data_IF_633741016381
#
_entry.id   IF_633741016381
#
_cell.length_a   1.000
_cell.length_b   1.000
_cell.length_c   1.000
_cell.angle_alpha   90.00
_cell.angle_beta   90.00
_cell.angle_gamma   90.00
#
_symmetry.space_group_name_H-M   'P 1'
#
loop_
_entity.id
_entity.type
_entity.pdbx_description
1 polymer ?
#
# COMPACT_ATOMS: atom_id res chain seq x y z
N UNK A 1 44.34 63.68 14.48
CA UNK A 1 44.24 64.01 13.28
C UNK A 1 43.48 62.24 13.19
N UNK A 2 42.17 61.61 13.28
CA UNK A 2 40.80 62.55 12.40
C UNK A 2 39.47 62.04 13.31
N UNK A 3 39.16 62.80 14.09
CA UNK A 3 37.61 63.01 14.08
C UNK A 3 36.96 61.81 13.41
N UNK A 4 35.72 61.91 14.05
CA UNK A 4 34.27 61.44 13.54
C UNK A 4 33.89 60.39 12.69
N UNK A 5 32.64 59.43 13.69
CA UNK A 5 31.52 59.30 12.56
C UNK A 5 30.72 58.20 13.79
N UNK A 6 29.82 58.90 14.31
CA UNK A 6 28.73 58.70 14.66
C UNK A 6 27.39 58.09 14.44
N UNK A 7 26.89 56.85 14.62
CA UNK A 7 25.26 56.98 14.06
C UNK A 7 24.80 55.57 15.20
N UNK A 8 23.84 56.32 15.79
CA UNK A 8 22.78 55.67 16.77
C UNK A 8 22.34 54.47 16.30
N UNK A 9 21.79 53.54 17.01
CA UNK A 9 20.57 52.37 16.27
C UNK A 9 20.01 52.02 17.94
N UNK A 10 18.81 52.14 18.25
CA UNK A 10 18.55 51.30 19.51
C UNK A 10 17.45 51.02 19.06
N UNK A 11 17.31 49.45 20.08
CA UNK A 11 16.30 48.96 20.56
C UNK A 11 16.48 47.59 20.97
N UNK A 12 16.54 47.56 21.85
CA UNK A 12 16.43 46.24 22.97
C UNK A 12 15.19 45.33 22.52
N UNK A 13 15.38 44.27 22.57
CA UNK A 13 14.46 43.04 23.12
C UNK A 13 15.48 42.06 23.46
N UNK A 14 15.28 41.84 24.83
CA UNK A 14 15.58 40.42 25.80
C UNK A 14 14.45 39.63 25.27
N UNK A 15 14.67 38.02 24.70
CA UNK A 15 13.66 37.04 24.49
C UNK A 15 14.69 35.80 24.89
N UNK A 16 14.80 35.60 26.41
CA UNK A 16 14.93 34.17 26.37
C UNK A 16 13.62 33.16 25.94
N UNK A 17 14.39 32.72 25.09
CA UNK A 17 13.61 30.78 25.21
C UNK A 17 14.68 29.91 25.27
N UNK A 18 13.98 29.02 26.62
CA UNK A 18 15.09 27.90 26.66
C UNK A 18 14.62 26.91 25.66
N UNK A 19 15.41 25.49 26.13
CA UNK A 19 15.00 23.95 25.08
C UNK A 19 15.57 23.93 24.00
N UNK A 20 16.83 23.28 24.09
CA UNK A 20 16.98 21.63 24.35
C UNK A 20 16.27 20.94 23.34
N UNK A 21 17.75 19.61 23.03
CA UNK A 21 17.97 18.63 22.43
C UNK A 21 17.42 18.61 21.05
N UNK A 22 18.92 18.86 20.10
CA UNK A 22 18.89 17.41 19.22
C UNK A 22 18.04 16.08 19.44
N UNK A 23 17.18 16.04 18.67
CA UNK A 23 16.44 14.49 18.69
C UNK A 23 16.25 14.62 16.91
N UNK A 24 16.78 13.76 16.31
CA UNK A 24 16.96 13.19 14.75
C UNK A 24 15.36 13.52 14.48
N UNK A 25 14.84 14.37 13.79
CA UNK A 25 13.37 14.01 13.54
C UNK A 25 13.40 13.39 12.14
N UNK A 26 13.08 12.24 11.92
CA UNK A 26 12.58 10.43 11.30
C UNK A 26 11.80 10.06 11.49
N UNK A 27 10.45 10.51 11.71
CA UNK A 27 9.04 10.33 11.61
C UNK A 27 8.06 11.67 11.39
N UNK A 28 8.11 11.51 9.96
CA UNK A 28 7.14 12.41 9.56
C UNK A 28 5.77 11.60 9.68
N UNK A 29 5.16 12.15 10.92
CA UNK A 29 4.03 11.79 11.46
C UNK A 29 3.09 12.76 10.35
N UNK A 30 2.77 12.14 9.16
CA UNK A 30 1.88 13.10 8.33
C UNK A 30 0.62 13.44 9.39
N UNK A 31 0.45 14.54 9.74
CA UNK A 31 -0.51 15.40 10.03
C UNK A 31 -1.36 15.49 9.38
N UNK A 32 -2.21 14.55 8.45
CA UNK A 32 -3.49 14.65 7.96
C UNK A 32 -4.68 13.61 8.49
N UNK A 33 -5.79 14.38 8.02
CA UNK A 33 -6.98 13.34 8.65
C UNK A 33 -6.77 12.17 8.17
N UNK A 34 -7.34 10.92 8.50
CA UNK A 34 -7.27 9.66 8.51
C UNK A 34 -7.90 9.37 6.94
N UNK A 35 -7.73 8.81 5.93
CA UNK A 35 -8.15 8.29 4.32
C UNK A 35 -9.51 8.20 5.13
N UNK A 36 -10.68 8.75 3.88
CA UNK A 36 -12.01 8.08 4.01
C UNK A 36 -12.05 7.02 3.47
N UNK A 37 -13.23 5.84 2.86
CA UNK A 37 -13.25 5.40 1.52
C UNK A 37 -13.10 6.10 0.34
N UNK A 38 -13.66 7.19 0.08
CA UNK A 38 -14.01 7.76 -1.11
C UNK A 38 -12.58 8.10 -1.82
N UNK A 39 -11.74 8.28 -1.20
CA UNK A 39 -9.75 8.97 -0.96
C UNK A 39 -9.12 7.66 -1.43
N UNK A 40 -9.76 6.35 -1.36
CA UNK A 40 -9.02 5.30 -1.72
C UNK A 40 -8.63 4.96 -3.14
N UNK A 41 -7.99 4.50 -3.75
CA UNK A 41 -7.53 4.26 -4.96
C UNK A 41 -8.88 2.77 -5.73
N UNK A 42 -9.13 3.43 -6.93
CA UNK A 42 -10.57 2.58 -7.35
C UNK A 42 -9.48 1.10 -7.87
N UNK A 43 -9.95 0.31 -7.69
CA UNK A 43 -9.04 -0.81 -8.32
C UNK A 43 -9.68 -1.51 -9.46
N UNK A 44 -11.40 -1.05 -9.62
CA UNK A 44 -11.99 -1.57 -10.67
C UNK A 44 -11.60 -0.52 -11.93
N UNK A 45 -10.89 0.25 -12.08
CA UNK A 45 -10.57 1.20 -13.13
C UNK A 45 -9.13 0.60 -13.99
N UNK A 46 -8.71 -0.38 -12.70
CA UNK A 46 -7.18 -0.58 -14.21
C UNK A 46 -7.96 -1.07 -15.50
N UNK A 47 -6.69 -0.89 -16.47
CA UNK A 47 -7.17 -1.31 -17.73
C UNK A 47 -6.81 -2.61 -18.05
N UNK A 48 -7.73 -2.88 -18.87
CA UNK A 48 -7.56 -4.41 -19.64
C UNK A 48 -6.36 -4.78 -19.99
N UNK A 49 -5.21 -4.35 -20.52
CA UNK A 49 -3.99 -4.61 -21.09
C UNK A 49 -3.09 -4.89 -19.99
N UNK A 50 -2.98 -3.87 -18.51
CA UNK A 50 -2.84 -4.67 -17.72
C UNK A 50 -3.35 -5.59 -16.69
N UNK A 51 -4.28 -6.19 -16.43
CA UNK A 51 -5.49 -7.38 -16.39
C UNK A 51 -4.65 -8.99 -17.42
N UNK A 52 -4.76 -8.07 -18.65
CA UNK A 52 -4.29 -9.39 -19.51
C UNK A 52 -2.60 -10.00 -19.31
N UNK A 53 -1.86 -8.64 -19.13
CA UNK A 53 -0.32 -9.15 -19.06
C UNK A 53 -0.15 -9.89 -17.58
N UNK A 54 -1.01 -9.57 -16.53
CA UNK A 54 -1.07 -10.31 -15.18
C UNK A 54 -1.78 -11.52 -15.36
N UNK A 55 -2.12 -12.20 -16.47
CA UNK A 55 -2.96 -13.35 -16.82
C UNK A 55 -4.15 -13.82 -16.54
N UNK A 56 -4.68 -12.30 -15.72
CA UNK A 56 -6.28 -12.17 -15.88
C UNK A 56 -7.11 -12.09 -16.85
N UNK A 57 -8.62 -12.72 -16.60
CA UNK A 57 -9.81 -12.25 -17.74
C UNK A 57 -10.68 -11.06 -17.33
N UNK A 58 -9.96 -9.85 -18.00
CA UNK A 58 -10.58 -8.45 -17.62
C UNK A 58 -12.84 -8.72 -17.82
N UNK A 59 -13.00 -9.99 -18.70
CA UNK A 59 -14.48 -10.30 -18.84
C UNK A 59 -14.92 -11.32 -17.93
N UNK A 60 -14.32 -10.96 -16.61
CA UNK A 60 -14.98 -12.07 -15.16
C UNK A 60 -14.92 -11.01 -14.16
N UNK A 61 -14.52 -9.48 -14.43
CA UNK A 61 -15.08 -8.64 -13.38
C UNK A 61 -15.71 -8.83 -12.06
N UNK A 62 -15.41 -8.92 -11.05
CA UNK A 62 -16.04 -8.90 -10.05
C UNK A 62 -15.83 -7.01 -9.34
N UNK A 63 -17.10 -6.71 -9.05
CA UNK A 63 -17.10 -5.18 -8.24
C UNK A 63 -17.00 -4.99 -6.95
N UNK A 64 -17.27 -6.08 -6.22
CA UNK A 64 -17.55 -6.59 -5.10
C UNK A 64 -17.22 -7.72 -4.68
N UNK A 65 -15.49 -8.39 -4.49
CA UNK A 65 -15.33 -9.49 -4.27
C UNK A 65 -15.27 -9.45 -2.13
N UNK A 66 -15.97 -8.75 -1.99
CA UNK A 66 -16.22 -8.92 -0.44
C UNK A 66 -17.87 -9.64 0.13
N UNK A 67 -17.90 -10.22 0.65
CA UNK A 67 -18.83 -10.87 1.38
C UNK A 67 -19.96 -10.03 2.33
N UNK A 68 -19.57 -9.23 2.18
CA UNK A 68 -20.03 -7.75 3.04
C UNK A 68 -19.64 -6.12 2.85
N UNK A 69 -20.85 -5.10 2.88
CA UNK A 69 -20.10 -4.35 2.56
C UNK A 69 -19.26 -3.67 3.48
N UNK A 70 -17.63 -3.00 2.99
CA UNK A 70 -16.73 -2.86 3.87
C UNK A 70 -16.27 -1.15 3.61
N UNK A 71 -16.50 -0.42 5.20
CA UNK A 71 -16.43 1.09 4.60
C UNK A 71 -15.00 1.65 4.79
N UNK A 72 -13.98 0.47 4.81
CA UNK A 72 -12.59 0.66 5.07
C UNK A 72 -11.86 0.08 3.48
N UNK A 73 -12.81 -0.20 3.02
CA UNK A 73 -12.05 -1.25 1.41
C UNK A 73 -12.55 -1.14 0.04
N UNK A 74 -12.14 -1.23 -1.21
CA UNK A 74 -12.66 -1.22 -2.05
C UNK A 74 -11.95 -1.93 -2.60
N UNK A 75 -12.07 -2.68 -3.65
CA UNK A 75 -11.75 -4.53 -4.35
C UNK A 75 -12.21 -4.35 -6.07
N UNK A 76 -11.43 -5.09 -6.41
CA UNK A 76 -11.99 -5.85 -7.67
C UNK A 76 -11.62 -6.89 -7.79
N UNK A 77 -12.11 -7.89 -8.63
CA UNK A 77 -11.50 -9.01 -9.00
C UNK A 77 -11.55 -9.75 -10.08
N UNK A 78 -10.58 -10.82 -10.09
CA UNK A 78 -10.54 -11.17 -12.06
C UNK A 78 -10.29 -12.84 -11.89
N UNK A 79 -10.48 -13.97 -12.63
CA UNK A 79 -10.06 -15.15 -12.25
C UNK A 79 -8.82 -14.43 -13.86
N UNK A 80 -7.85 -15.81 -13.23
CA UNK A 80 -6.76 -15.84 -13.93
C UNK A 80 -6.16 -17.85 -13.82
N UNK A 81 -7.14 -18.54 -14.96
CA UNK A 81 -6.23 -19.89 -14.61
C UNK A 81 -6.75 -20.43 -13.44
N UNK A 82 -6.12 -20.82 -12.96
CA UNK A 82 -6.21 -21.96 -11.48
C UNK A 82 -6.52 -20.76 -10.34
N UNK A 83 -6.27 -19.76 -10.65
CA UNK A 83 -6.57 -18.53 -9.36
C UNK A 83 -7.11 -17.31 -10.05
N UNK A 84 -7.30 -16.21 -8.40
CA UNK A 84 -8.60 -15.18 -9.10
C UNK A 84 -6.94 -14.48 -8.51
N UNK A 85 -7.15 -12.91 -9.17
CA UNK A 85 -6.39 -12.30 -8.63
C UNK A 85 -7.27 -11.08 -8.17
N UNK A 86 -7.15 -10.18 -6.94
CA UNK A 86 -7.76 -9.51 -6.59
C UNK A 86 -7.02 -8.15 -6.35
N UNK A 87 -7.52 -6.83 -6.75
CA UNK A 87 -6.78 -5.68 -6.45
C UNK A 87 -7.67 -4.93 -5.27
N UNK A 88 -7.21 -4.56 -4.05
CA UNK A 88 -7.88 -4.06 -3.17
C UNK A 88 -7.20 -2.74 -2.82
N UNK A 89 -7.52 -2.05 -2.04
CA UNK A 89 -7.32 -0.58 -1.19
C UNK A 89 -7.97 -0.34 -0.36
N UNK A 90 -7.07 0.10 1.05
CA UNK A 90 -7.95 0.33 2.36
C UNK A 90 -7.41 1.21 2.78
N UNK A 91 -7.74 1.68 4.03
CA UNK A 91 -7.41 2.99 4.77
C UNK A 91 -6.65 2.51 5.94
N UNK A 92 -6.30 1.06 6.18
CA UNK A 92 -5.23 0.23 6.85
C UNK A 92 -4.23 0.49 6.39
N UNK A 93 -2.85 0.62 6.87
CA UNK A 93 -1.43 0.68 6.77
C UNK A 93 -0.91 -0.75 6.83
N UNK A 94 0.30 -0.70 6.21
CA UNK A 94 1.41 -1.72 5.84
C UNK A 94 1.54 -2.08 7.44
N UNK A 95 1.67 -1.06 8.40
CA UNK A 95 2.04 -1.97 10.14
C UNK A 95 0.07 -2.59 10.57
N UNK A 96 -0.45 -2.02 10.76
CA UNK A 96 -1.77 -2.90 10.65
C UNK A 96 -1.89 -3.91 10.26
N UNK A 97 -1.20 -4.48 9.06
CA UNK A 97 -1.13 -5.63 8.49
C UNK A 97 -0.43 -6.47 8.89
N UNK A 98 1.04 -6.24 9.85
CA UNK A 98 1.71 -6.85 10.31
C UNK A 98 1.00 -7.54 11.79
N UNK A 99 0.20 -6.26 12.48
CA UNK A 99 -0.74 -6.74 13.60
C UNK A 99 -1.70 -7.56 13.62
N UNK A 100 -2.63 -7.63 12.21
CA UNK A 100 -3.47 -8.92 12.13
C UNK A 100 -2.82 -10.42 12.26
N UNK A 101 -3.22 -11.02 12.92
CA UNK A 101 -3.40 -12.23 13.29
C UNK A 101 -3.51 -13.41 12.06
N UNK A 102 -4.48 -12.72 11.37
CA UNK A 102 -4.86 -13.91 10.18
C UNK A 102 -3.88 -13.67 9.00
N UNK A 103 -3.39 -12.40 8.81
CA UNK A 103 -1.82 -12.54 8.00
C UNK A 103 -0.35 -13.16 8.79
N UNK A 104 0.34 -13.70 7.63
CA UNK A 104 1.77 -14.15 8.24
C UNK A 104 2.81 -14.18 6.93
N UNK A 105 3.83 -15.06 7.52
CA UNK A 105 5.02 -14.78 6.57
C UNK A 105 6.08 -13.52 6.17
N UNK A 106 5.10 -12.43 6.89
CA UNK A 106 5.87 -10.87 6.00
C UNK A 106 7.43 -11.33 5.51
N UNK A 107 7.14 -10.66 4.54
CA UNK A 107 8.75 -10.39 3.63
C UNK A 107 8.27 -8.96 3.04
N UNK A 108 9.39 -8.81 3.04
CA UNK A 108 9.62 -7.18 2.65
C UNK A 108 10.57 -7.29 1.01
N UNK A 109 9.48 -6.75 -0.08
CA UNK A 109 9.69 -7.39 -1.79
C UNK A 109 9.78 -5.88 -1.87
N UNK A 110 10.73 -6.10 -2.95
CA UNK A 110 10.65 -4.68 -4.00
C UNK A 110 9.86 -5.52 -5.43
N UNK A 111 9.22 -4.74 -6.06
CA UNK A 111 8.81 -5.06 -7.55
C UNK A 111 8.86 -4.11 -8.27
N UNK A 112 9.92 -4.46 -9.03
CA UNK A 112 10.45 -3.00 -9.86
C UNK A 112 11.08 -2.40 -9.42
N UNK A 113 11.05 -1.06 -8.78
CA UNK A 113 11.48 0.25 -7.86
C UNK A 113 10.32 0.34 -7.14
N UNK A 114 9.26 -0.58 -6.49
CA UNK A 114 8.05 0.13 -5.77
C UNK A 114 8.31 -1.31 -4.77
N UNK A 115 8.93 -0.52 -3.04
CA UNK A 115 8.33 -1.65 -2.23
C UNK A 115 7.27 -1.84 -1.84
N UNK A 116 7.15 -3.27 -1.52
CA UNK A 116 6.15 -3.96 -0.83
C UNK A 116 5.80 -4.46 0.34
N UNK A 117 5.43 -4.99 0.76
CA UNK A 117 4.61 -6.34 1.67
C UNK A 117 4.31 -7.60 1.55
N UNK A 118 4.87 -8.29 0.93
CA UNK A 118 4.12 -9.60 0.87
C UNK A 118 4.15 -10.40 2.13
N UNK A 119 2.80 -11.07 2.15
CA UNK A 119 2.19 -11.98 3.52
C UNK A 119 1.53 -12.96 2.52
N UNK A 120 1.05 -13.88 3.59
CA UNK A 120 0.11 -15.11 3.49
C UNK A 120 -1.06 -15.00 4.38
N UNK A 121 -2.37 -15.58 4.01
CA UNK A 121 -3.80 -15.50 4.52
C UNK A 121 -4.29 -16.62 4.69
N UNK A 122 -4.77 -16.65 6.28
CA UNK A 122 -5.12 -18.07 6.37
C UNK A 122 -4.28 -18.80 7.28
N UNK A 123 -4.62 -20.08 7.19
CA UNK A 123 -3.91 -21.53 8.03
C UNK A 123 -3.58 -22.59 7.36
N UNK A 124 -3.96 -22.47 5.78
CA UNK A 124 -3.93 -23.57 4.98
C UNK A 124 -2.19 -23.92 4.66
N UNK A 125 -1.90 -25.54 4.68
CA UNK A 125 -1.44 -26.21 4.52
C UNK A 125 -1.09 -26.86 3.31
N UNK A 126 -0.66 -26.92 2.05
CA UNK A 126 -0.05 -25.85 1.51
C UNK A 126 -0.93 -24.32 1.78
N UNK A 127 -0.12 -22.95 1.35
CA UNK A 127 -1.00 -21.67 1.18
C UNK A 127 -1.73 -21.81 0.41
N UNK A 128 -2.41 -21.01 0.68
CA UNK A 128 -3.84 -20.80 -0.72
C UNK A 128 -4.00 -19.49 -1.22
N UNK A 129 -3.56 -18.69 -0.42
CA UNK A 129 -3.98 -17.08 -0.55
C UNK A 129 -2.84 -16.52 -0.38
N UNK A 130 -2.05 -15.51 -1.40
CA UNK A 130 -1.21 -14.61 -0.56
C UNK A 130 -1.56 -13.27 -1.56
N UNK A 131 -1.24 -12.38 -0.25
CA UNK A 131 -1.07 -10.50 -0.71
C UNK A 131 0.31 -10.23 -1.39
N UNK A 132 0.57 -9.13 -2.01
CA UNK A 132 1.21 -8.63 -1.79
C UNK A 132 0.79 -6.56 -1.53
N UNK A 133 0.96 -6.08 -0.44
CA UNK A 133 0.77 -4.66 0.27
C UNK A 133 1.95 -3.59 -0.34
N UNK A 134 0.94 -2.64 -1.27
CA UNK A 134 2.18 -1.50 -1.23
C UNK A 134 1.36 -0.39 -1.14
N UNK A 135 2.03 0.95 -0.50
CA UNK A 135 1.41 1.95 0.42
C UNK A 135 1.67 2.56 -0.75
N UNK A 136 0.83 3.86 -0.66
CA UNK A 136 0.21 5.15 -1.36
C UNK A 136 -0.55 5.81 -1.19
N UNK A 137 -0.41 6.88 -1.96
CA UNK A 137 -1.34 8.58 -1.28
C UNK A 137 -2.48 8.38 -1.33
N UNK A 138 -3.35 7.21 -2.03
CA UNK A 138 -4.59 7.14 -1.79
C UNK A 138 -4.70 5.88 -1.12
N UNK A 139 -4.10 5.11 -0.10
CA UNK A 139 -4.14 4.05 1.13
C UNK A 139 -3.01 3.06 0.45
N UNK A 140 -3.32 1.83 1.14
CA UNK A 140 -2.68 0.45 1.06
C UNK A 140 -3.10 -0.12 0.15
N UNK A 141 -2.76 -0.59 -0.96
CA UNK A 141 -3.26 -1.18 -2.05
C UNK A 141 -2.79 -2.59 -2.50
N UNK A 142 -3.29 -3.90 -1.98
CA UNK A 142 -2.85 -5.04 -1.72
C UNK A 142 -3.54 -5.56 -3.21
N UNK A 143 -2.47 -6.53 -4.11
CA UNK A 143 -3.07 -7.76 -4.90
C UNK A 143 -2.35 -8.64 -4.24
N UNK A 144 -3.86 -9.26 -4.34
CA UNK A 144 -3.64 -10.74 -3.58
C UNK A 144 -4.42 -11.42 -4.56
N UNK A 145 -3.70 -12.68 -4.28
CA UNK A 145 -3.89 -13.65 -5.52
C UNK A 145 -4.60 -15.36 -4.50
N UNK A 146 -5.43 -15.64 -4.91
CA UNK A 146 -6.26 -16.79 -4.38
C UNK A 146 -7.07 -17.83 -4.98
N UNK A 147 -5.90 -19.52 -4.82
CA UNK A 147 -6.46 -20.34 -5.39
C UNK A 147 -7.75 -20.54 -5.55
N UNK A 148 -8.36 -21.09 -6.82
CA UNK A 148 -9.75 -21.50 -6.95
C UNK A 148 -10.04 -22.59 -6.24
N UNK A 149 -11.70 -22.58 -5.74
CA UNK A 149 -11.76 -23.54 -5.12
C UNK A 149 -11.81 -25.04 -5.68
N UNK A 150 -12.13 -25.04 -6.71
CA UNK A 150 -12.15 -26.56 -7.66
C UNK A 150 -10.93 -26.60 -8.55
N UNK A 151 -9.43 -25.96 -8.11
CA UNK A 151 -8.08 -25.37 -8.67
C UNK A 151 -7.62 -27.02 -7.97
N UNK A 152 -6.65 -28.11 -9.10
CA UNK A 152 -5.77 -28.65 -8.55
C UNK A 152 -4.00 -28.36 -8.51
N UNK A 153 -4.07 -26.82 -8.70
CA UNK A 153 -3.18 -26.42 -8.86
C UNK A 153 -2.08 -26.65 -7.47
N UNK A 154 -0.95 -27.14 -7.52
CA UNK A 154 -0.06 -27.19 -6.27
C UNK A 154 0.91 -25.82 -6.37
N UNK A 155 0.91 -24.47 -7.14
CA UNK A 155 1.55 -23.77 -7.44
C UNK A 155 1.42 -23.08 -6.04
N UNK A 156 2.29 -22.06 -6.06
CA UNK A 156 2.36 -21.17 -4.60
C UNK A 156 1.68 -19.93 -4.84
N UNK A 157 0.72 -19.36 -4.05
CA UNK A 157 0.02 -18.31 -4.81
C UNK A 157 1.15 -17.54 -4.65
N UNK A 158 2.20 -17.05 -3.95
CA UNK A 158 3.02 -16.10 -4.08
C UNK A 158 3.96 -15.95 -5.00
N UNK A 159 4.21 -17.19 -6.03
CA UNK A 159 4.83 -17.11 -6.91
C UNK A 159 3.98 -16.38 -7.95
N UNK A 160 2.66 -16.71 -8.08
CA UNK A 160 1.83 -16.38 -8.68
C UNK A 160 1.84 -14.49 -9.11
N UNK A 161 1.44 -14.75 -7.59
CA UNK A 161 1.54 -12.80 -6.73
C UNK A 161 2.98 -12.27 -7.10
N UNK A 162 3.91 -12.29 -7.39
CA UNK A 162 5.29 -11.85 -7.56
C UNK A 162 4.95 -11.98 -9.44
N UNK A 163 4.85 -12.64 -9.66
CA UNK A 163 4.65 -12.79 -11.54
C UNK A 163 3.73 -11.80 -12.20
N UNK A 164 2.43 -11.74 -11.14
CA UNK A 164 1.72 -10.76 -11.55
C UNK A 164 2.11 -9.31 -11.26
N UNK A 165 2.58 -9.02 -10.26
CA UNK A 165 2.64 -7.88 -9.47
C UNK A 165 3.40 -6.34 -10.27
N UNK A 166 4.66 -7.08 -11.26
CA UNK A 166 5.17 -5.79 -12.21
C UNK A 166 4.26 -5.28 -13.14
N UNK A 167 2.73 -5.96 -13.23
CA UNK A 167 1.98 -5.31 -14.35
C UNK A 167 0.96 -4.19 -13.64
N UNK A 168 1.19 -4.59 -12.30
CA UNK A 168 0.28 -3.31 -11.89
C UNK A 168 0.71 -2.42 -11.20
N UNK A 169 2.41 -2.26 -10.79
CA UNK A 169 2.57 -1.43 -9.85
C UNK A 169 2.61 -0.22 -10.59
N UNK A 170 2.96 -0.07 -12.36
CA UNK A 170 2.92 1.13 -12.90
C UNK A 170 1.65 1.98 -12.98
N UNK A 171 0.54 1.53 -12.49
CA UNK A 171 -0.77 2.06 -12.37
C UNK A 171 -1.37 2.23 -11.42
N UNK A 172 -0.62 2.11 -10.40
CA UNK A 172 -0.95 2.57 -8.99
C UNK A 172 -0.48 3.66 -8.85
N UNK A 173 -1.58 4.72 -8.03
CA UNK A 173 -0.94 5.74 -7.33
C UNK A 173 0.74 5.91 -6.36
N UNK A 174 1.50 6.42 -5.96
CA UNK A 174 2.72 6.84 -5.70
C UNK A 174 1.90 7.23 -3.92
#
# INVERSE_FOLDING_TARGET
MRLVGVAAGVCAVVLALAGCSESVDGQAEVSGAPLTKEQLFDPCNVPDEVLLAAGADPASKDDNPFSAPSSSWKGCGWRAGDFYLSLLSTTNSPQEFRENTYFHDFQDVTVNSRPGLQYLIGESNPPEECGIAFGSSQGTITLMVGRALSSKSTTDPCEVANTAAPSFVEVLPE
#
